data_IF_400841108475
#
_entry.id   IF_400841108475
#
_cell.length_a   1.000
_cell.length_b   1.000
_cell.length_c   1.000
_cell.angle_alpha   90.00
_cell.angle_beta   90.00
_cell.angle_gamma   90.00
#
_symmetry.space_group_name_H-M   'P 1'
#
loop_
_entity.id
_entity.type
_entity.pdbx_description
1 polymer ?
#
# COMPACT_ATOMS: atom_id res chain seq x y z
N UNK A 1 -11.48 20.61 -15.24
CA UNK A 1 -9.98 20.78 -14.60
C UNK A 1 -9.64 19.18 -14.30
N UNK A 2 -9.09 18.71 -14.78
CA UNK A 2 -7.73 17.90 -14.27
C UNK A 2 -6.88 18.82 -13.28
N UNK A 3 -7.10 18.80 -12.11
CA UNK A 3 -6.43 19.52 -10.99
C UNK A 3 -5.21 18.30 -10.92
N UNK A 4 -3.86 18.80 -11.84
CA UNK A 4 -2.63 18.29 -11.81
C UNK A 4 -2.40 18.02 -10.11
N UNK A 5 -2.31 16.81 -9.95
CA UNK A 5 -1.63 15.92 -8.73
C UNK A 5 -0.84 16.53 -8.17
N UNK A 6 -0.68 17.33 -7.18
CA UNK A 6 0.86 17.92 -6.71
C UNK A 6 1.96 17.24 -6.57
N UNK A 7 3.24 17.45 -7.17
CA UNK A 7 4.37 16.69 -6.99
C UNK A 7 4.77 16.68 -4.93
N UNK A 8 4.18 17.57 -4.27
CA UNK A 8 3.69 17.65 -2.64
C UNK A 8 3.55 16.47 -2.10
N UNK A 9 4.30 16.71 -0.86
CA UNK A 9 3.36 15.38 0.17
C UNK A 9 2.47 15.39 0.65
N UNK A 10 1.31 14.85 0.43
CA UNK A 10 0.32 14.76 0.94
C UNK A 10 -0.42 15.11 2.66
N UNK A 11 -1.53 15.93 2.76
CA UNK A 11 -1.49 16.05 4.15
C UNK A 11 -2.05 14.58 5.05
N UNK A 12 -2.30 13.12 4.14
CA UNK A 12 -2.02 12.33 4.79
C UNK A 12 -0.90 11.63 5.19
N UNK A 13 -0.05 12.21 4.33
CA UNK A 13 1.18 11.56 5.13
C UNK A 13 1.32 11.17 6.93
N UNK A 14 1.55 9.81 6.87
CA UNK A 14 1.98 9.37 8.30
C UNK A 14 3.61 9.55 8.04
N UNK A 15 4.24 10.26 8.84
CA UNK A 15 5.67 10.11 8.57
C UNK A 15 6.32 8.90 8.90
N UNK A 16 7.52 8.26 8.14
CA UNK A 16 8.00 6.94 8.40
C UNK A 16 7.40 5.82 8.52
N UNK A 17 5.82 5.61 8.23
CA UNK A 17 4.42 4.85 8.68
C UNK A 17 5.59 3.52 8.47
N UNK A 18 5.30 3.17 6.71
CA UNK A 18 6.50 1.94 6.40
C UNK A 18 7.72 2.08 6.61
N UNK A 19 8.99 2.76 6.91
CA UNK A 19 9.88 2.48 7.96
C UNK A 19 9.61 1.77 9.30
N UNK A 20 8.69 1.95 10.14
CA UNK A 20 8.61 1.53 11.12
C UNK A 20 7.14 0.04 11.49
N UNK A 21 6.54 -0.22 10.27
CA UNK A 21 6.02 -1.56 10.02
C UNK A 21 7.02 -2.38 9.69
N UNK A 22 8.02 -2.37 8.32
CA UNK A 22 9.48 -3.04 7.91
C UNK A 22 10.27 -3.13 9.45
N UNK A 23 10.54 -2.36 10.01
CA UNK A 23 11.59 -2.33 11.22
C UNK A 23 11.14 -3.44 12.27
N UNK A 24 9.33 -3.54 12.22
CA UNK A 24 8.82 -4.32 13.56
C UNK A 24 8.67 -5.75 12.55
N UNK A 25 8.20 -5.97 11.26
CA UNK A 25 8.38 -6.83 10.10
C UNK A 25 10.19 -7.68 10.54
N UNK A 26 11.24 -7.18 10.42
CA UNK A 26 12.44 -7.11 10.02
C UNK A 26 13.03 -7.87 11.47
N UNK A 27 12.26 -7.55 12.78
CA UNK A 27 12.82 -8.05 13.94
C UNK A 27 11.67 -9.26 13.84
N UNK A 28 10.54 -9.37 13.53
CA UNK A 28 9.74 -10.72 13.75
C UNK A 28 10.06 -11.77 12.69
N UNK A 29 11.00 -11.39 11.70
CA UNK A 29 11.30 -12.08 10.49
C UNK A 29 12.62 -13.00 10.72
N UNK A 30 13.08 -12.35 11.80
CA UNK A 30 14.26 -12.64 12.05
C UNK A 30 14.14 -13.76 12.81
N UNK A 31 13.44 -13.33 14.00
CA UNK A 31 12.78 -14.36 15.42
C UNK A 31 12.16 -15.51 14.71
N UNK A 32 11.49 -15.37 13.36
CA UNK A 32 10.66 -16.41 12.88
C UNK A 32 12.07 -17.15 11.55
N UNK A 33 13.36 -16.96 11.68
CA UNK A 33 14.08 -17.41 10.23
C UNK A 33 13.49 -17.55 8.93
N UNK A 34 12.66 -16.58 8.84
CA UNK A 34 12.23 -16.01 7.99
C UNK A 34 13.32 -15.60 6.59
N UNK A 35 13.02 -15.59 5.36
CA UNK A 35 13.78 -14.35 4.40
C UNK A 35 13.06 -13.96 3.52
N UNK A 36 11.58 -13.93 3.66
CA UNK A 36 10.84 -12.97 2.41
C UNK A 36 9.69 -12.58 3.65
N UNK A 37 9.82 -10.66 3.50
CA UNK A 37 8.86 -9.98 3.35
C UNK A 37 8.32 -9.31 2.63
N UNK A 38 6.53 -9.39 2.37
CA UNK A 38 5.94 -8.61 1.35
C UNK A 38 5.14 -7.60 2.05
N UNK A 39 5.17 -6.61 1.29
CA UNK A 39 4.57 -5.15 1.49
C UNK A 39 3.49 -5.03 0.20
N UNK A 40 2.30 -4.64 0.66
CA UNK A 40 1.99 -4.09 -0.39
C UNK A 40 1.30 -2.49 -0.78
N UNK A 41 2.88 -1.55 -0.88
CA UNK A 41 3.03 -0.96 -1.55
C UNK A 41 2.63 -0.55 -2.80
N UNK A 42 2.04 0.71 -3.14
CA UNK A 42 2.06 0.85 -4.78
C UNK A 42 2.80 2.47 -4.94
N UNK A 43 3.49 2.19 -6.15
CA UNK A 43 4.36 3.68 -6.50
C UNK A 43 3.54 4.29 -7.87
N UNK A 44 2.70 3.44 -8.44
CA UNK A 44 2.01 3.94 -9.92
C UNK A 44 0.22 5.51 -9.95
N UNK A 45 0.08 4.67 -9.00
CA UNK A 45 -1.75 5.93 -8.67
C UNK A 45 -0.93 6.81 -7.95
N UNK A 46 0.18 6.84 -7.12
CA UNK A 46 0.53 8.01 -6.11
C UNK A 46 1.64 7.84 -5.58
N UNK A 47 2.58 8.26 -6.15
CA UNK A 47 4.19 8.79 -5.92
C UNK A 47 4.17 9.47 -4.26
N UNK A 48 3.64 9.95 -3.54
CA UNK A 48 3.32 11.10 -2.80
C UNK A 48 4.05 10.89 -1.70
N UNK A 49 3.80 9.11 -1.44
CA UNK A 49 4.70 9.12 -0.52
C UNK A 49 6.07 8.42 -0.64
N UNK A 50 6.75 8.89 0.12
CA UNK A 50 8.59 8.68 0.16
C UNK A 50 8.89 7.26 0.52
N UNK A 51 8.28 6.73 1.33
CA UNK A 51 8.50 5.36 2.08
C UNK A 51 7.53 4.48 1.03
N UNK A 52 6.87 4.59 0.03
CA UNK A 52 6.19 3.32 -1.01
C UNK A 52 6.64 3.67 -2.48
N UNK A 53 8.16 4.41 -2.30
CA UNK A 53 9.35 4.32 -3.64
C UNK A 53 10.04 3.11 -3.71
N UNK A 54 10.47 2.65 -4.98
CA UNK A 54 11.56 1.62 -4.96
C UNK A 54 12.80 1.99 -4.44
N UNK A 55 13.18 3.19 -3.99
CA UNK A 55 14.21 3.34 -3.82
C UNK A 55 14.39 3.27 -2.64
N UNK A 56 13.48 3.87 -1.47
CA UNK A 56 13.33 3.35 -0.16
C UNK A 56 13.02 2.00 -0.16
N UNK A 57 12.09 1.11 -0.98
CA UNK A 57 12.32 -0.46 -0.28
C UNK A 57 13.40 -1.11 -0.66
N UNK A 58 14.48 -0.72 -1.93
CA UNK A 58 15.64 -1.12 -1.71
C UNK A 58 16.50 -0.64 -0.88
N UNK A 59 16.86 0.77 -0.02
CA UNK A 59 17.40 0.80 0.40
C UNK A 59 17.07 0.05 2.14
N UNK A 60 16.02 0.09 2.48
CA UNK A 60 15.83 -1.22 3.48
C UNK A 60 15.98 -2.59 3.52
N UNK A 61 16.02 -3.14 2.27
CA UNK A 61 16.17 -4.67 1.79
C UNK A 61 17.75 -4.60 2.02
N UNK A 62 18.59 -3.66 1.55
CA UNK A 62 20.13 -3.52 1.90
C UNK A 62 20.38 -3.23 3.58
N UNK A 63 19.63 -2.19 4.20
CA UNK A 63 19.96 -2.16 5.49
C UNK A 63 19.53 -3.33 6.52
N UNK A 64 18.17 -4.21 5.70
CA UNK A 64 17.94 -5.15 6.95
C UNK A 64 19.39 -6.30 6.73
N UNK A 65 20.07 -6.59 5.77
CA UNK A 65 21.02 -7.20 5.52
C UNK A 65 22.01 -7.35 6.29
N UNK A 66 22.09 -5.80 6.54
CA UNK A 66 23.44 -5.01 6.96
C UNK A 66 23.37 -5.05 8.37
N UNK A 67 21.84 -4.68 8.67
CA UNK A 67 21.78 -5.12 10.48
C UNK A 67 21.28 -6.01 11.07
N UNK A 68 21.21 -7.39 10.92
CA UNK A 68 20.61 -8.71 11.34
C UNK A 68 21.36 -9.72 11.37
N UNK A 69 21.36 -10.42 12.84
CA UNK A 69 22.77 -11.63 12.66
C UNK A 69 22.36 -12.22 11.47
N UNK A 70 20.89 -12.70 10.90
CA UNK A 70 20.58 -13.42 10.13
C UNK A 70 21.30 -12.92 8.51
N UNK A 71 21.27 -11.41 8.09
CA UNK A 71 22.07 -10.99 6.87
C UNK A 71 23.49 -10.96 6.80
N UNK A 72 24.38 -10.96 8.34
CA UNK A 72 25.59 -11.00 8.47
C UNK A 72 26.05 -12.70 8.20
N UNK A 73 25.87 -13.50 9.18
CA UNK A 73 26.07 -15.40 9.35
C UNK A 73 25.37 -15.90 8.02
N UNK A 74 24.26 -15.51 7.91
CA UNK A 74 23.42 -16.29 6.84
C UNK A 74 23.98 -16.89 5.79
N UNK A 75 23.61 -17.27 5.06
CA UNK A 75 24.37 -18.03 3.96
C UNK A 75 23.52 -17.55 2.60
N UNK A 76 21.81 -17.04 3.10
CA UNK A 76 20.69 -16.13 2.01
C UNK A 76 20.22 -15.13 3.20
N UNK A 77 20.42 -14.44 2.02
CA UNK A 77 20.16 -12.75 2.39
C UNK A 77 18.16 -12.54 2.34
N UNK A 78 17.86 -11.82 2.95
CA UNK A 78 16.55 -11.43 3.85
C UNK A 78 16.20 -10.69 2.15
N UNK A 79 14.94 -10.85 1.63
CA UNK A 79 14.35 -10.46 0.56
C UNK A 79 12.62 -9.87 0.96
N UNK A 80 12.85 -8.37 -0.06
CA UNK A 80 11.66 -7.49 0.49
C UNK A 80 10.59 -7.80 -1.09
N UNK A 81 9.49 -8.20 -0.84
CA UNK A 81 8.61 -8.34 -1.98
C UNK A 81 7.88 -7.33 -2.26
N UNK A 82 7.44 -6.45 -3.20
CA UNK A 82 6.37 -5.47 -3.16
C UNK A 82 5.52 -5.75 -4.97
N UNK A 83 4.59 -6.56 -4.45
CA UNK A 83 3.94 -7.51 -5.58
C UNK A 83 3.66 -6.44 -6.63
N UNK A 84 2.69 -5.44 -6.02
CA UNK A 84 1.82 -4.28 -6.36
C UNK A 84 2.57 -2.84 -6.50
N UNK A 85 3.59 -2.98 -6.52
CA UNK A 85 4.26 -1.40 -6.61
C UNK A 85 4.20 -0.81 -7.88
N UNK A 86 4.56 -1.79 -9.41
CA UNK A 86 4.10 -1.28 -10.45
C UNK A 86 2.65 -1.56 -10.96
N UNK A 87 1.55 -2.23 -10.32
CA UNK A 87 0.69 -2.40 -10.53
C UNK A 87 -0.30 -1.06 -10.27
N UNK A 88 -1.25 -0.49 -11.40
CA UNK A 88 -2.48 0.65 -11.58
C UNK A 88 -3.49 0.12 -10.41
N UNK A 89 -4.49 0.79 -9.60
CA UNK A 89 -5.37 0.42 -8.62
C UNK A 89 -6.13 -0.59 -9.35
N UNK A 90 -6.80 -0.14 -11.18
CA UNK A 90 -7.50 -0.79 -11.81
C UNK A 90 -6.81 -2.77 -11.96
N UNK A 91 -5.48 -2.57 -11.98
CA UNK A 91 -4.55 -4.07 -11.99
C UNK A 91 -4.73 -4.47 -10.73
N UNK A 92 -4.66 -3.83 -9.58
CA UNK A 92 -4.61 -4.27 -8.39
C UNK A 92 -6.42 -4.85 -7.71
N UNK A 93 -7.41 -4.54 -8.25
CA UNK A 93 -8.72 -4.73 -8.09
C UNK A 93 -8.62 -6.09 -8.87
N UNK A 94 -8.26 -5.89 -9.98
CA UNK A 94 -8.57 -7.22 -10.96
C UNK A 94 -7.79 -8.34 -10.58
N UNK A 95 -6.41 -8.21 -9.74
CA UNK A 95 -5.64 -9.08 -9.14
C UNK A 95 -6.67 -9.33 -8.06
N UNK A 96 -6.82 -8.87 -7.19
CA UNK A 96 -7.62 -8.71 -5.87
C UNK A 96 -8.99 -10.19 -5.86
N UNK A 97 -9.65 -9.60 -7.10
CA UNK A 97 -10.64 -10.15 -7.46
C UNK A 97 -10.50 -12.18 -8.40
N UNK A 98 -9.41 -12.26 -9.23
CA UNK A 98 -8.84 -13.10 -8.95
C UNK A 98 -8.31 -14.05 -8.28
N UNK A 99 -8.09 -13.81 -7.12
CA UNK A 99 -7.13 -14.78 -6.17
C UNK A 99 -8.60 -14.11 -4.77
N UNK A 100 -9.69 -13.99 -5.34
CA UNK A 100 -10.58 -13.97 -4.26
C UNK A 100 -10.92 -13.21 -2.77
N UNK A 101 -10.56 -12.17 -3.22
CA UNK A 101 -10.33 -10.76 -1.74
C UNK A 101 -12.03 -10.24 -2.12
N UNK A 102 -12.86 -10.22 -1.17
CA UNK A 102 -13.97 -9.68 -0.86
C UNK A 102 -13.70 -8.39 -0.59
N UNK A 103 -13.87 -7.61 -2.12
CA UNK A 103 -14.08 -5.64 -1.77
C UNK A 103 -14.88 -5.34 -0.70
N UNK A 104 -15.93 -5.67 -0.34
CA UNK A 104 -16.50 -5.60 0.78
C UNK A 104 -16.45 -5.22 1.56
N UNK A 105 -15.35 -5.85 2.31
CA UNK A 105 -14.52 -5.98 3.75
C UNK A 105 -13.93 -5.16 3.58
N UNK A 106 -13.00 -4.17 2.58
CA UNK A 106 -12.12 -3.26 2.64
C UNK A 106 -12.78 -1.82 2.91
N UNK A 107 -11.62 -1.08 3.41
CA UNK A 107 -11.85 0.33 3.40
C UNK A 107 -10.91 1.00 3.32
N UNK A 108 -11.15 2.57 2.61
CA UNK A 108 -10.24 2.89 2.70
C UNK A 108 -10.44 4.78 2.54
N UNK A 109 -11.47 4.58 3.30
CA UNK A 109 -11.93 6.07 3.39
C UNK A 109 -11.44 7.21 4.42
N UNK A 110 -10.98 8.27 4.28
CA UNK A 110 -9.87 9.09 5.36
C UNK A 110 -10.93 9.91 6.45
N UNK A 111 -12.40 9.96 5.62
CA UNK A 111 -12.93 10.82 6.54
C UNK A 111 -14.81 9.63 6.30
N UNK A 112 -15.03 8.83 7.43
CA UNK A 112 -15.94 7.76 7.11
C UNK A 112 -17.16 8.78 8.12
N UNK A 113 -18.25 8.31 7.63
CA UNK A 113 -19.25 8.65 8.95
C UNK A 113 -19.28 7.98 10.06
N UNK A 114 -20.01 8.93 11.46
CA UNK A 114 -20.06 7.45 12.21
C UNK A 114 -20.50 5.62 12.20
N UNK A 115 -21.46 5.99 11.11
CA UNK A 115 -21.36 4.02 10.77
C UNK A 115 -20.60 3.56 9.92
N UNK A 116 -19.17 4.25 9.65
CA UNK A 116 -18.60 3.52 9.20
C UNK A 116 -18.32 4.19 7.46
N UNK A 117 -19.46 4.63 7.04
CA UNK A 117 -19.98 4.75 5.45
C UNK A 117 -18.96 5.52 4.66
N UNK A 118 -18.19 4.99 3.60
CA UNK A 118 -17.37 5.69 2.75
C UNK A 118 -17.79 7.20 2.40
N UNK A 119 -16.77 8.37 2.74
CA UNK A 119 -17.57 9.63 2.13
C UNK A 119 -17.53 9.84 0.41
N UNK A 120 -16.91 8.93 -0.18
CA UNK A 120 -17.30 9.18 -1.76
C UNK A 120 -16.09 10.33 -2.05
N UNK A 121 -15.52 11.19 -1.32
CA UNK A 121 -15.66 12.76 -1.52
C UNK A 121 -13.64 12.88 -1.58
N UNK A 122 -13.62 11.91 -0.40
CA UNK A 122 -11.85 12.15 -0.18
C UNK A 122 -10.60 11.66 -1.15
N UNK A 123 -9.93 11.90 -1.50
CA UNK A 123 -8.52 11.43 -2.92
C UNK A 123 -8.36 9.95 -2.45
N UNK A 124 -8.68 9.28 -1.72
CA UNK A 124 -8.87 7.98 -1.45
C UNK A 124 -9.90 7.05 -1.81
N UNK A 125 -10.84 8.06 -1.51
CA UNK A 125 -12.34 7.74 -1.79
C UNK A 125 -12.58 7.73 -3.67
N UNK A 126 -11.67 8.58 -4.38
CA UNK A 126 -11.77 9.12 -5.56
C UNK A 126 -10.96 7.90 -6.24
N UNK A 127 -9.66 7.99 -6.08
CA UNK A 127 -9.18 6.90 -6.36
C UNK A 127 -9.28 5.69 -6.57
N UNK A 128 -10.30 4.76 -5.40
CA UNK A 128 -10.87 3.54 -5.55
C UNK A 128 -12.09 3.82 -6.12
N UNK A 129 -12.55 4.56 -6.50
CA UNK A 129 -13.84 4.64 -7.44
C UNK A 129 -13.34 4.64 -8.89
N UNK A 130 -12.43 5.60 -8.81
CA UNK A 130 -11.62 5.53 -10.75
C UNK A 130 -11.04 4.16 -10.40
N UNK A 131 -10.72 3.48 -9.96
CA UNK A 131 -9.22 1.97 -9.74
C UNK A 131 -10.81 0.51 -10.31
N UNK A 132 -12.37 0.87 -9.65
CA UNK A 132 -13.15 -0.01 -10.31
C UNK A 132 -13.67 0.39 -10.74
N UNK A 133 -13.67 1.49 -11.50
CA UNK A 133 -14.35 1.97 -13.20
C UNK A 133 -13.61 1.67 -14.65
N UNK A 134 -12.39 2.14 -14.36
CA UNK A 134 -11.12 1.39 -14.91
C UNK A 134 -11.17 -0.05 -14.86
N UNK A 135 -11.81 -0.72 -13.60
CA UNK A 135 -11.24 -2.42 -13.69
C UNK A 135 -12.56 -2.74 -14.45
N UNK A 136 -13.61 -2.16 -14.45
CA UNK A 136 -14.92 -2.32 -15.17
C UNK A 136 -15.45 -3.36 -14.45
N UNK A 137 -15.73 -3.04 -13.13
CA UNK A 137 -16.74 -3.79 -12.31
C UNK A 137 -17.20 -2.76 -11.08
N UNK A 138 -17.92 -3.03 -10.90
CA UNK A 138 -18.86 -2.12 -9.59
C UNK A 138 -18.10 -2.44 -7.93
N UNK A 139 -17.69 -1.27 -7.41
CA UNK A 139 -17.68 -0.76 -5.90
C UNK A 139 -19.24 -1.15 -5.34
N UNK A 140 -18.29 -2.76 -3.99
CA UNK A 140 -19.61 -3.30 -3.49
C UNK A 140 -19.87 -2.37 -2.01
N UNK A 141 -19.30 -1.58 -1.89
CA UNK A 141 -19.27 -0.66 -0.62
C UNK A 141 -19.99 0.60 -0.39
N UNK A 142 -20.80 0.50 0.16
CA UNK A 142 -21.82 2.17 -0.02
C UNK A 142 -20.89 3.24 0.53
N UNK A 143 -21.42 4.64 -0.26
CA UNK A 143 -20.61 6.03 -0.34
C UNK A 143 -22.36 6.38 -0.08
N UNK A 144 -21.47 7.67 0.99
CA UNK A 144 -23.03 8.74 1.67
C UNK A 144 -23.26 9.52 0.55
N UNK A 145 -24.40 9.69 0.41
CA UNK A 145 -24.87 10.57 -0.20
C UNK A 145 -24.76 12.00 -0.34
N UNK A 146 -24.12 12.53 -0.93
CA UNK A 146 -23.46 13.81 -1.36
C UNK A 146 -24.60 14.86 -1.25
N UNK A 147 -25.08 15.33 0.19
CA UNK A 147 -25.85 16.28 0.43
C UNK A 147 -25.74 17.77 -0.62
#
# INVERSE_FOLDING_TARGET
NQEEMSAEIPITYVPARNTIFLSFCLAYAEVKEAKDIFIGVNAVDYSGYPDCRSEFIAAFETLANLATKAGVEGKESLKIHTPLIELSKAEIIKKGLELGVDYAMTHSCYNPSEGGISCGACDSCQLRLKGFQEAGVEDPIEYSKSS
#
